data_IF_019884271895
#
_entry.id   IF_019884271895
#
_cell.length_a   1.000
_cell.length_b   1.000
_cell.length_c   1.000
_cell.angle_alpha   90.00
_cell.angle_beta   90.00
_cell.angle_gamma   90.00
#
_symmetry.space_group_name_H-M   'P 1'
#
loop_
_entity.id
_entity.type
_entity.pdbx_description
1 polymer ?
#
# COMPACT_ATOMS: atom_id res chain seq x y z
N UNK A 1 -7.04 5.67 16.41
CA UNK A 1 -6.76 6.65 15.90
C UNK A 1 -6.58 6.45 14.30
N UNK A 2 -7.67 6.23 13.59
CA UNK A 2 -7.57 6.19 11.63
C UNK A 2 -7.39 7.04 10.84
N UNK A 3 -6.80 7.64 10.74
CA UNK A 3 -7.10 9.04 9.79
C UNK A 3 -6.91 10.50 10.57
N UNK A 4 -4.99 10.99 10.73
CA UNK A 4 -5.23 12.37 10.40
C UNK A 4 -4.47 12.52 9.19
N UNK A 5 -5.62 13.07 8.06
CA UNK A 5 -4.80 13.23 6.80
C UNK A 5 -3.78 14.32 7.17
N UNK A 6 -2.76 14.07 6.28
CA UNK A 6 -1.70 14.95 6.36
C UNK A 6 -1.81 15.82 4.65
N UNK A 7 -2.07 17.31 5.25
CA UNK A 7 -2.69 18.08 4.57
C UNK A 7 -1.60 18.06 3.38
N UNK A 8 -1.43 18.08 2.05
CA UNK A 8 -0.84 18.89 0.86
C UNK A 8 -1.60 18.77 0.05
N UNK A 9 -2.54 19.76 -0.59
CA UNK A 9 -3.54 19.87 -1.91
C UNK A 9 -2.79 20.93 -2.46
N UNK A 10 -2.45 20.12 -3.68
CA UNK A 10 -2.40 21.44 -5.16
C UNK A 10 -3.39 20.09 -6.38
N UNK A 11 -4.66 20.55 -6.85
CA UNK A 11 -5.93 20.82 -7.51
C UNK A 11 -4.94 20.71 -8.74
N UNK A 12 -4.94 20.55 -10.47
CA UNK A 12 -6.22 20.46 -10.91
C UNK A 12 -5.85 19.59 -12.32
N UNK A 13 -6.59 18.67 -12.55
CA UNK A 13 -6.67 17.67 -13.87
C UNK A 13 -7.63 16.89 -14.13
N UNK A 14 -8.46 16.22 -14.66
CA UNK A 14 -9.89 15.55 -15.18
C UNK A 14 -8.80 13.90 -14.45
N UNK A 15 -8.91 13.92 -13.49
CA UNK A 15 -8.97 11.92 -13.19
C UNK A 15 -9.37 10.91 -14.36
N UNK A 16 -9.16 10.58 -15.08
CA UNK A 16 -10.13 9.61 -16.04
C UNK A 16 -9.03 8.03 -16.76
N UNK A 17 -7.84 7.87 -15.66
CA UNK A 17 -6.82 7.22 -15.50
C UNK A 17 -7.21 6.04 -16.33
N UNK A 18 -6.58 6.11 -17.31
CA UNK A 18 -5.45 4.73 -17.40
C UNK A 18 -3.79 5.14 -17.32
N UNK A 19 -3.25 4.42 -16.12
CA UNK A 19 -2.28 4.15 -15.72
C UNK A 19 -1.84 4.99 -14.41
N UNK A 20 -2.54 5.65 -14.11
CA UNK A 20 -2.66 6.44 -12.76
C UNK A 20 -2.13 8.36 -12.95
N UNK A 21 -1.75 8.37 -11.36
CA UNK A 21 -1.21 9.39 -10.73
C UNK A 21 -0.07 8.94 -10.17
N UNK A 22 1.17 9.90 -9.75
CA UNK A 22 2.07 9.40 -9.14
C UNK A 22 1.54 9.59 -7.69
N UNK A 23 1.72 9.48 -6.38
CA UNK A 23 0.96 9.84 -5.22
C UNK A 23 2.04 10.97 -4.76
N UNK A 24 1.61 11.64 -4.13
CA UNK A 24 2.59 12.59 -3.13
C UNK A 24 3.07 11.49 -2.10
N UNK A 25 4.44 11.98 -1.57
CA UNK A 25 5.24 11.40 -0.27
C UNK A 25 4.25 11.13 0.79
N UNK A 26 3.81 10.05 1.42
CA UNK A 26 3.47 9.94 2.43
C UNK A 26 2.09 10.21 2.87
N UNK A 27 1.16 10.51 1.83
CA UNK A 27 -0.05 10.83 1.78
C UNK A 27 -0.73 9.47 1.85
N UNK A 28 -0.28 8.10 1.72
CA UNK A 28 -1.17 7.28 2.39
C UNK A 28 0.05 6.79 3.22
N UNK A 29 -0.09 7.08 4.38
CA UNK A 29 0.82 6.32 5.69
C UNK A 29 0.03 5.04 5.90
N UNK A 30 -0.75 4.38 5.36
CA UNK A 30 -1.23 3.22 6.17
C UNK A 30 -0.94 2.30 4.59
N UNK A 31 -0.49 2.38 3.37
CA UNK A 31 0.30 2.01 2.79
C UNK A 31 1.64 1.10 2.60
N UNK A 32 1.07 -0.31 2.33
CA UNK A 32 2.37 -1.48 2.67
C UNK A 32 2.78 -2.41 1.42
N UNK A 33 4.16 -2.46 1.57
CA UNK A 33 4.69 -3.48 0.95
C UNK A 33 5.25 -4.70 1.44
N UNK A 34 4.98 -5.72 0.86
CA UNK A 34 5.04 -6.94 1.23
C UNK A 34 5.58 -7.73 0.59
N UNK A 35 7.15 -8.17 1.07
CA UNK A 35 7.89 -9.14 0.22
C UNK A 35 7.65 -10.80 0.75
N UNK A 36 7.54 -11.44 -0.30
CA UNK A 36 6.87 -12.80 0.17
C UNK A 36 7.76 -13.96 0.00
N UNK A 37 8.52 -14.52 1.07
CA UNK A 37 9.69 -15.44 0.55
C UNK A 37 9.03 -16.40 1.19
N UNK A 38 9.00 -17.62 0.19
CA UNK A 38 8.76 -18.89 0.16
C UNK A 38 9.64 -19.99 0.82
N UNK A 39 9.95 -20.92 0.52
CA UNK A 39 10.85 -21.80 1.02
C UNK A 39 12.30 -21.96 0.62
N UNK A 40 12.57 -21.40 -0.59
CA UNK A 40 14.02 -20.71 -0.94
C UNK A 40 14.27 -19.86 -0.12
N UNK A 41 13.36 -19.02 0.81
CA UNK A 41 14.55 -17.82 1.58
C UNK A 41 14.59 -16.79 0.83
N UNK A 42 14.03 -16.79 -0.42
CA UNK A 42 14.36 -15.93 -1.51
C UNK A 42 13.05 -15.04 -1.97
N UNK A 43 13.01 -13.87 -1.95
CA UNK A 43 11.19 -13.46 -2.08
C UNK A 43 11.13 -14.12 -3.37
N UNK A 44 9.55 -14.40 -3.86
CA UNK A 44 9.05 -15.15 -4.69
C UNK A 44 7.55 -14.08 -5.11
N UNK A 45 7.37 -13.55 -4.55
CA UNK A 45 6.46 -12.30 -4.89
C UNK A 45 6.03 -11.25 -4.16
N UNK A 46 5.17 -10.12 -4.71
CA UNK A 46 5.03 -8.90 -3.92
C UNK A 46 3.96 -8.78 -3.99
N UNK A 47 3.27 -7.91 -2.52
CA UNK A 47 1.72 -7.75 -2.50
C UNK A 47 2.03 -6.64 -1.92
N UNK A 48 0.66 -5.87 -1.69
CA UNK A 48 0.10 -4.51 -0.91
C UNK A 48 -0.71 -4.92 0.23
N UNK A 49 -0.39 -3.88 1.34
CA UNK A 49 -0.89 -4.55 2.63
C UNK A 49 -1.74 -3.00 3.18
N UNK A 50 -2.37 -2.79 3.89
CA UNK A 50 -2.80 -1.96 4.53
C UNK A 50 -2.53 -1.85 6.30
N UNK A 51 -1.93 -0.83 6.72
CA UNK A 51 -1.71 -0.98 8.59
C UNK A 51 -3.47 -0.50 8.82
N UNK A 52 -3.55 -1.27 9.87
CA UNK A 52 -5.06 -1.38 10.45
C UNK A 52 -4.65 -0.53 11.89
N UNK A 53 -3.82 -1.26 12.76
CA UNK A 53 -3.40 -1.24 13.93
C UNK A 53 -1.69 -0.94 14.08
N UNK A 54 -1.40 -0.22 15.18
CA UNK A 54 0.21 -0.14 15.35
C UNK A 54 1.21 -1.36 14.84
N UNK A 55 0.53 -2.46 15.21
CA UNK A 55 1.45 -3.81 15.05
C UNK A 55 0.13 -4.78 14.03
N UNK A 56 -0.58 -4.38 13.31
CA UNK A 56 -2.00 -5.35 12.34
C UNK A 56 -1.68 -4.73 11.17
N UNK A 57 -1.44 -5.61 9.66
CA UNK A 57 -1.61 -4.98 8.50
C UNK A 57 -2.14 -6.54 7.89
N UNK A 58 -3.50 -5.64 7.38
CA UNK A 58 -4.15 -6.66 6.62
C UNK A 58 -3.79 -6.49 5.09
N UNK A 59 -4.09 -7.68 4.65
CA UNK A 59 -3.81 -8.30 3.26
C UNK A 59 -4.63 -8.90 2.58
N UNK A 60 -4.24 -9.58 1.41
CA UNK A 60 -5.19 -10.82 0.96
C UNK A 60 -4.55 -12.17 1.52
N UNK A 61 -5.27 -12.92 1.53
CA UNK A 61 -5.18 -14.29 1.73
C UNK A 61 -3.84 -15.09 0.66
N UNK A 62 -4.34 -14.76 -0.77
CA UNK A 62 -3.41 -15.62 -2.01
C UNK A 62 -1.98 -15.07 -1.50
N UNK A 63 -1.99 -13.59 -1.37
CA UNK A 63 -0.49 -13.03 -1.10
C UNK A 63 0.85 -14.48 0.14
N UNK A 64 -0.25 -14.81 0.88
CA UNK A 64 0.64 -15.72 1.90
C UNK A 64 0.06 -17.67 1.77
N UNK A 65 -0.77 -17.67 1.62
CA UNK A 65 -1.41 -19.04 1.55
C UNK A 65 -1.57 -19.49 0.16
N UNK A 66 -0.97 -19.14 -0.97
CA UNK A 66 -0.57 -19.53 -2.10
C UNK A 66 0.75 -20.25 -2.61
#
# INVERSE_FOLDING_TARGET
MCQSRISEESQEESTRILNGVESSPHSFPYQVYLNVTGQSGEVEWYCGGTLIHPNWVLTAAHCILE
#
